data_IF_234161653346
#
_entry.id   IF_234161653346
#
_cell.length_a   1.000
_cell.length_b   1.000
_cell.length_c   1.000
_cell.angle_alpha   90.00
_cell.angle_beta   90.00
_cell.angle_gamma   90.00
#
_symmetry.space_group_name_H-M   'P 1'
#
loop_
_entity.id
_entity.type
_entity.pdbx_description
1 polymer ?
#
# COMPACT_ATOMS: atom_id res chain seq x y z
N UNK A 1 -1.47 -30.23 1.62
CA UNK A 1 -1.96 -29.10 2.07
C UNK A 1 -1.59 -29.13 3.50
N UNK A 2 -0.17 -27.69 2.85
CA UNK A 2 0.70 -27.80 4.19
C UNK A 2 -0.25 -26.45 5.49
N UNK A 3 0.23 -27.02 6.51
CA UNK A 3 -0.09 -26.79 7.69
C UNK A 3 0.89 -26.42 8.80
N UNK A 4 0.70 -25.36 10.07
CA UNK A 4 1.75 -25.36 10.82
C UNK A 4 1.88 -26.14 11.62
N UNK A 5 2.98 -26.07 12.55
CA UNK A 5 3.07 -27.05 13.91
C UNK A 5 2.02 -27.15 15.06
N UNK A 6 0.92 -25.97 14.82
CA UNK A 6 -0.37 -26.37 15.69
C UNK A 6 -1.23 -26.73 15.33
N UNK A 7 -1.40 -27.35 14.19
CA UNK A 7 -2.78 -27.52 13.07
C UNK A 7 -3.57 -26.30 12.61
N UNK A 8 -3.26 -25.19 13.13
CA UNK A 8 -4.13 -24.27 12.27
C UNK A 8 -3.85 -23.97 10.79
N UNK A 9 -5.30 -23.89 10.39
CA UNK A 9 -4.85 -23.65 8.48
C UNK A 9 -3.94 -22.27 8.59
N UNK A 10 -3.33 -21.98 7.91
CA UNK A 10 -2.51 -21.22 7.29
C UNK A 10 -2.97 -19.99 6.51
N UNK A 11 -3.80 -19.29 7.05
CA UNK A 11 -4.61 -18.37 6.33
C UNK A 11 -3.55 -17.38 6.00
N UNK A 12 -2.88 -17.42 4.47
CA UNK A 12 -2.23 -16.03 4.12
C UNK A 12 -2.93 -14.51 4.19
N UNK A 13 -3.32 -14.24 5.77
CA UNK A 13 -3.71 -12.83 6.17
C UNK A 13 -2.70 -12.23 6.73
N UNK A 14 -1.57 -12.17 6.71
CA UNK A 14 -0.72 -11.57 7.12
C UNK A 14 -0.31 -9.84 6.66
N UNK A 15 -1.01 -8.89 7.17
CA UNK A 15 -0.79 -8.12 6.44
C UNK A 15 0.60 -7.28 7.02
N UNK A 16 1.24 -7.11 5.76
CA UNK A 16 2.54 -6.21 5.99
C UNK A 16 3.08 -6.62 4.26
N UNK A 17 2.60 -6.71 3.31
CA UNK A 17 3.23 -6.52 1.98
C UNK A 17 3.78 -5.57 1.77
N UNK A 18 5.48 -5.75 1.82
CA UNK A 18 5.99 -4.75 1.89
C UNK A 18 6.65 -3.64 0.33
N UNK A 19 5.78 -2.36 0.73
CA UNK A 19 5.60 -1.72 -0.18
C UNK A 19 6.61 -0.89 -0.43
N UNK A 20 7.08 -1.84 -1.87
CA UNK A 20 8.60 -1.29 -2.35
C UNK A 20 8.62 -0.44 -3.64
N UNK A 21 9.24 0.42 -4.19
CA UNK A 21 9.65 1.06 -5.26
C UNK A 21 9.04 0.57 -6.31
N UNK A 22 8.55 0.75 -7.54
CA UNK A 22 7.90 0.67 -8.13
C UNK A 22 7.17 -0.37 -8.22
N UNK A 23 6.36 -0.60 -7.12
CA UNK A 23 5.49 -1.29 -6.92
C UNK A 23 3.89 -0.65 -6.92
N UNK A 24 2.57 -0.87 -7.95
CA UNK A 24 1.65 -0.39 -8.20
C UNK A 24 0.75 0.02 -6.95
N UNK A 25 -0.18 0.79 -6.44
CA UNK A 25 -0.12 1.28 -5.29
C UNK A 25 -1.81 1.80 -5.38
N UNK A 26 -2.96 1.49 -4.60
CA UNK A 26 -3.88 2.47 -4.61
C UNK A 26 -3.90 3.19 -3.00
N UNK A 27 -5.08 3.79 -2.86
CA UNK A 27 -5.70 4.23 -0.94
C UNK A 27 -6.03 3.25 -1.13
N UNK A 28 -6.01 2.02 0.28
CA UNK A 28 -6.55 1.60 1.08
C UNK A 28 -8.42 2.39 1.47
N UNK A 29 -9.29 1.58 2.28
CA UNK A 29 -10.21 1.88 2.85
C UNK A 29 -9.65 3.24 3.68
N UNK A 30 -8.83 2.98 4.68
CA UNK A 30 -8.53 4.10 5.48
C UNK A 30 -7.98 5.00 5.46
N UNK A 31 -7.15 4.90 3.78
CA UNK A 31 -6.53 5.97 3.01
C UNK A 31 -7.47 6.81 2.06
N UNK A 32 -8.49 6.04 1.91
CA UNK A 32 -9.68 7.06 1.01
C UNK A 32 -10.59 7.57 1.89
N UNK A 33 -10.99 7.39 3.70
CA UNK A 33 -11.75 7.85 4.20
C UNK A 33 -10.88 9.35 4.53
N UNK A 34 -9.60 9.13 4.71
CA UNK A 34 -8.72 10.56 5.10
C UNK A 34 -8.57 11.33 4.21
N UNK A 35 -8.32 11.01 3.09
CA UNK A 35 -7.79 11.48 1.70
C UNK A 35 -8.58 10.93 0.44
N UNK A 36 -10.09 11.60 0.79
CA UNK A 36 -10.95 11.41 -0.82
C UNK A 36 -10.73 12.46 -1.49
N UNK A 37 -9.90 12.89 -1.80
CA UNK A 37 -9.32 13.59 -3.07
C UNK A 37 -8.46 12.56 -3.97
N UNK A 38 -7.90 11.64 -3.44
CA UNK A 38 -7.29 10.63 -4.03
C UNK A 38 -8.05 9.13 -4.53
N UNK A 39 -9.19 9.14 -3.62
CA UNK A 39 -10.38 8.18 -3.94
C UNK A 39 -9.49 7.10 -4.31
N UNK A 40 -10.32 6.44 -5.57
CA UNK A 40 -9.52 5.02 -6.02
C UNK A 40 -8.22 5.32 -7.23
N UNK A 41 -7.72 6.28 -7.42
CA UNK A 41 -6.69 6.75 -7.93
C UNK A 41 -5.28 5.56 -7.95
N UNK A 42 -5.00 5.49 -8.80
CA UNK A 42 -3.56 4.01 -8.80
C UNK A 42 -2.47 4.71 -9.17
N UNK A 43 -1.26 4.28 -8.49
CA UNK A 43 -0.34 4.95 -8.85
C UNK A 43 0.99 4.19 -8.33
N UNK A 44 2.15 5.03 -9.27
CA UNK A 44 3.73 3.88 -8.83
C UNK A 44 4.29 4.60 -7.19
N UNK A 45 4.84 3.61 -6.65
CA UNK A 45 5.58 4.08 -5.54
C UNK A 45 6.82 4.27 -6.20
N UNK A 46 7.34 5.79 -6.38
CA UNK A 46 8.73 6.12 -7.05
C UNK A 46 9.62 6.31 -5.72
N UNK A 47 9.74 6.39 -4.42
CA UNK A 47 10.84 6.63 -3.53
C UNK A 47 10.65 6.33 -2.00
N UNK A 48 11.18 7.04 -0.92
CA UNK A 48 11.01 6.28 0.22
C UNK A 48 11.32 7.84 1.12
N UNK A 49 10.48 8.55 1.74
CA UNK A 49 10.73 9.36 2.24
C UNK A 49 11.01 9.06 3.93
N UNK A 50 10.79 8.35 4.52
CA UNK A 50 10.89 7.14 5.78
C UNK A 50 10.55 5.70 6.08
N UNK A 51 10.75 5.24 6.88
CA UNK A 51 10.50 3.73 6.59
C UNK A 51 8.95 3.67 6.53
N UNK A 52 7.80 5.00 7.63
CA UNK A 52 6.20 4.60 7.37
C UNK A 52 6.05 5.45 6.14
N UNK A 53 6.58 6.44 5.23
CA UNK A 53 6.14 7.29 4.75
C UNK A 53 6.79 6.82 3.27
N UNK A 54 5.98 6.64 2.52
CA UNK A 54 6.25 6.09 0.77
C UNK A 54 5.52 7.72 -0.08
N UNK A 55 6.86 7.77 -1.07
CA UNK A 55 6.55 8.93 -2.10
C UNK A 55 5.84 8.71 -3.94
N UNK A 56 4.60 8.46 -3.64
CA UNK A 56 3.71 7.88 -4.80
C UNK A 56 3.21 9.36 -5.60
N UNK A 57 3.68 8.16 -6.82
CA UNK A 57 3.19 8.88 -7.94
C UNK A 57 1.93 8.83 -8.73
N UNK A 58 0.75 9.14 -8.38
CA UNK A 58 -0.85 8.95 -9.08
C UNK A 58 -0.59 9.24 -9.93
N UNK A 59 -1.59 8.26 -11.30
CA UNK A 59 -1.08 8.15 -12.82
C UNK A 59 -2.29 9.98 -13.05
N UNK A 60 -3.07 10.60 -12.23
CA UNK A 60 -3.74 11.19 -12.59
C UNK A 60 -3.03 12.99 -12.43
N UNK A 61 -1.61 12.44 -11.86
CA UNK A 61 -1.07 13.58 -11.47
C UNK A 61 0.23 13.54 -11.47
N UNK A 62 1.11 15.02 -12.31
CA UNK A 62 1.88 15.00 -12.37
C UNK A 62 3.12 15.21 -11.11
N UNK A 63 2.54 15.32 -9.62
CA UNK A 63 3.58 15.18 -8.81
C UNK A 63 3.47 14.47 -8.35
N UNK A 64 4.60 14.30 -7.56
CA UNK A 64 4.74 13.24 -6.37
C UNK A 64 4.38 13.35 -4.77
N UNK A 65 3.51 12.82 -3.93
CA UNK A 65 3.10 13.02 -2.91
C UNK A 65 3.51 12.21 -1.81
N UNK A 66 3.36 12.52 -0.94
CA UNK A 66 4.23 11.82 0.14
C UNK A 66 2.79 11.48 1.00
N UNK A 67 3.00 9.96 1.51
CA UNK A 67 1.63 8.83 1.72
C UNK A 67 2.15 8.39 2.87
N UNK A 68 1.74 8.06 3.90
CA UNK A 68 2.20 7.14 4.79
C UNK A 68 1.55 5.18 4.29
N UNK A 69 2.68 4.56 4.71
CA UNK A 69 2.36 3.07 4.01
C UNK A 69 1.36 2.38 4.71
N UNK A 70 0.47 2.78 5.79
CA UNK A 70 -0.85 1.98 6.16
C UNK A 70 -1.89 2.36 5.46
N UNK A 71 -1.73 3.12 5.00
CA UNK A 71 -3.22 4.39 3.86
C UNK A 71 -3.14 3.40 2.50
N UNK A 72 -2.24 2.73 1.83
CA UNK A 72 -1.75 2.22 0.53
C UNK A 72 -1.88 0.69 0.59
N UNK A 73 -2.40 0.65 -0.40
CA UNK A 73 -2.58 -1.37 -0.71
C UNK A 73 -2.23 -1.04 -2.09
N UNK A 74 -1.51 -2.83 -2.21
CA UNK A 74 -0.98 -2.95 -3.94
C UNK A 74 -2.83 -3.20 -4.35
N UNK A 75 -2.27 -2.92 -5.95
CA UNK A 75 -3.14 -3.36 -6.87
C UNK A 75 -3.24 -4.52 -7.45
#
# INVERSE_FOLDING_TARGET
MKVDRMGRPISNNLQGASLNIGDRVRMSALGRERHPRYGDRQGVIVGIASPSILRVKFDATKTTVSIHRGYLEHV
#
